data_IF_119049399518
#
_entry.id   IF_119049399518
#
_cell.length_a   1.000
_cell.length_b   1.000
_cell.length_c   1.000
_cell.angle_alpha   90.00
_cell.angle_beta   90.00
_cell.angle_gamma   90.00
#
_symmetry.space_group_name_H-M   'P 1'
#
loop_
_entity.id
_entity.type
_entity.pdbx_description
1 polymer ?
#
# COMPACT_ATOMS: atom_id res chain seq x y z
N UNK A 1 -12.05 -0.24 3.87
CA UNK A 1 -10.20 0.00 3.81
C UNK A 1 -9.41 0.37 3.51
N UNK A 2 -9.69 2.15 2.98
CA UNK A 2 -8.59 2.42 2.90
C UNK A 2 -7.09 2.45 3.48
N UNK A 3 -6.02 2.40 3.25
CA UNK A 3 -4.79 2.85 3.54
C UNK A 3 -4.44 0.67 3.59
N UNK A 4 -3.50 0.57 2.57
CA UNK A 4 -1.84 -0.09 2.79
C UNK A 4 -0.80 1.04 3.35
N UNK A 5 -0.68 1.06 4.17
CA UNK A 5 -0.12 2.55 4.61
C UNK A 5 1.85 2.43 4.61
N UNK A 6 1.95 2.92 4.16
CA UNK A 6 3.34 3.49 4.63
C UNK A 6 4.69 2.82 5.21
N UNK A 7 5.30 2.03 3.60
CA UNK A 7 6.74 1.99 4.20
C UNK A 7 8.00 2.64 4.66
N UNK A 8 8.08 2.84 5.63
CA UNK A 8 9.34 4.36 6.48
C UNK A 8 10.69 3.12 5.77
N UNK A 9 11.70 4.06 4.87
CA UNK A 9 12.56 3.02 4.52
C UNK A 9 13.60 3.80 5.46
N UNK A 10 14.59 3.71 5.61
CA UNK A 10 15.85 4.11 6.23
C UNK A 10 17.10 3.62 5.33
N UNK A 11 17.90 4.13 5.71
CA UNK A 11 19.30 4.26 4.85
C UNK A 11 20.62 3.19 5.76
N UNK A 12 20.21 3.84 7.12
CA UNK A 12 21.43 3.16 8.22
C UNK A 12 20.46 3.00 9.68
N UNK A 13 20.79 1.36 9.83
CA UNK A 13 20.03 0.98 11.19
C UNK A 13 20.35 1.35 12.39
N UNK A 14 19.31 2.63 13.06
CA UNK A 14 19.26 3.14 14.62
C UNK A 14 18.70 2.17 15.45
N UNK A 15 19.40 1.94 16.80
CA UNK A 15 18.35 1.68 17.95
C UNK A 15 17.25 2.53 18.39
N UNK A 16 16.39 1.68 18.61
CA UNK A 16 14.77 2.26 18.81
C UNK A 16 14.79 3.50 19.99
N UNK A 17 15.81 3.50 20.78
CA UNK A 17 16.07 4.66 21.85
C UNK A 17 16.17 5.86 21.51
N UNK A 18 16.64 5.87 19.61
CA UNK A 18 17.41 7.39 19.07
C UNK A 18 16.03 8.31 19.20
N UNK A 19 14.87 7.63 19.19
CA UNK A 19 13.69 8.10 18.49
C UNK A 19 12.72 8.60 19.86
N UNK A 20 12.95 8.57 20.68
CA UNK A 20 12.38 8.95 22.40
C UNK A 20 13.31 10.44 22.36
N UNK A 21 12.96 11.11 22.36
CA UNK A 21 13.46 12.44 23.41
C UNK A 21 12.10 12.54 23.96
N UNK A 22 12.51 13.03 25.01
CA UNK A 22 11.93 13.54 26.85
C UNK A 22 10.92 14.40 27.02
N UNK A 23 10.82 15.11 26.01
CA UNK A 23 10.46 16.90 25.51
C UNK A 23 9.37 16.78 24.51
N UNK A 24 8.61 15.97 23.77
CA UNK A 24 7.42 15.21 23.20
C UNK A 24 6.86 16.20 21.87
N UNK A 25 8.08 16.52 21.42
CA UNK A 25 8.48 17.32 20.03
C UNK A 25 8.05 16.37 18.83
N UNK A 26 7.15 15.95 17.84
CA UNK A 26 6.72 14.58 16.95
C UNK A 26 7.81 14.58 16.06
N UNK A 27 8.92 14.11 15.99
CA UNK A 27 9.95 13.53 14.84
C UNK A 27 9.71 14.46 14.16
N UNK A 28 10.88 15.24 13.79
CA UNK A 28 11.21 15.75 12.80
C UNK A 28 12.24 15.04 12.17
N UNK A 29 12.53 14.28 11.01
CA UNK A 29 13.04 13.23 10.37
C UNK A 29 13.77 13.58 9.97
N UNK A 30 13.38 15.11 8.84
CA UNK A 30 14.19 15.91 8.19
C UNK A 30 15.38 16.90 8.38
N UNK A 31 14.79 17.62 9.91
CA UNK A 31 15.67 18.53 10.59
C UNK A 31 16.92 17.26 11.17
N UNK A 32 16.43 16.00 11.40
CA UNK A 32 17.73 15.67 11.56
C UNK A 32 18.55 14.44 10.76
N UNK A 33 18.08 14.89 9.14
CA UNK A 33 19.04 14.99 8.14
C UNK A 33 18.41 13.12 7.22
N UNK A 34 17.95 13.34 7.85
CA UNK A 34 17.32 11.58 7.59
C UNK A 34 16.25 11.46 6.14
N UNK A 35 16.92 10.40 5.50
CA UNK A 35 15.94 10.36 4.03
C UNK A 35 15.07 9.13 4.61
N UNK A 36 14.10 10.00 4.43
CA UNK A 36 12.78 8.28 4.92
C UNK A 36 11.57 8.69 3.70
N UNK A 37 12.08 7.49 2.58
CA UNK A 37 10.35 7.01 1.83
C UNK A 37 9.58 6.59 2.50
N UNK A 38 8.48 7.31 1.94
CA UNK A 38 7.17 6.77 1.97
C UNK A 38 6.67 6.58 0.94
N UNK A 39 5.87 5.10 0.58
CA UNK A 39 5.19 4.20 -0.16
C UNK A 39 3.82 4.22 0.15
N UNK A 40 3.04 3.99 -0.62
CA UNK A 40 1.28 3.78 -0.94
C UNK A 40 1.23 2.80 -1.62
N UNK A 41 0.87 1.53 -2.03
CA UNK A 41 0.54 0.18 -2.34
C UNK A 41 -0.88 0.33 -2.65
N UNK A 42 -1.42 0.22 -3.97
CA UNK A 42 -2.53 -0.15 -3.86
C UNK A 42 -2.72 -1.08 -5.81
N UNK A 43 -4.16 -1.40 -6.24
CA UNK A 43 -3.71 -2.40 -6.93
C UNK A 43 -4.01 -2.00 -8.05
N UNK A 44 -3.36 -2.19 -9.59
CA UNK A 44 -3.69 -2.63 -10.95
C UNK A 44 -5.12 -2.23 -11.00
N UNK A 45 -5.63 -3.07 -10.89
CA UNK A 45 -7.36 -3.03 -10.83
C UNK A 45 -8.12 -1.82 -10.50
N UNK A 46 -7.99 -1.24 -9.36
CA UNK A 46 -8.16 0.38 -9.08
C UNK A 46 -7.22 1.42 -8.35
N UNK A 47 -6.18 1.51 -9.69
CA UNK A 47 -5.60 2.79 -9.55
C UNK A 47 -5.44 3.79 -8.88
N UNK A 48 -6.39 4.04 -8.14
CA UNK A 48 -6.71 5.40 -7.81
C UNK A 48 -5.64 6.46 -7.47
N UNK A 49 -4.59 6.39 -6.52
CA UNK A 49 -3.35 7.26 -6.63
C UNK A 49 -2.41 6.85 -7.81
N UNK A 50 -2.36 6.51 -7.95
CA UNK A 50 -1.01 6.40 -9.59
C UNK A 50 -1.84 6.81 -10.86
N UNK A 51 -2.99 6.69 -11.23
CA UNK A 51 -3.73 7.01 -12.31
C UNK A 51 -4.84 7.60 -12.34
N UNK A 52 -5.94 7.85 -11.10
CA UNK A 52 -6.97 8.67 -10.92
C UNK A 52 -6.87 10.05 -10.95
N UNK A 53 -7.80 11.07 -11.32
CA UNK A 53 -7.91 12.14 -11.30
C UNK A 53 -7.88 12.92 -10.05
N UNK A 54 -7.50 14.00 -9.98
CA UNK A 54 -7.39 14.95 -8.55
C UNK A 54 -8.14 15.95 -8.61
N UNK A 55 -9.58 15.91 -8.42
CA UNK A 55 -11.01 16.74 -8.61
C UNK A 55 -11.59 16.81 -6.81
N UNK A 56 -12.75 17.25 -6.85
CA UNK A 56 -14.15 17.18 -5.92
C UNK A 56 -14.83 15.99 -6.26
N UNK A 57 -14.98 15.41 -5.38
CA UNK A 57 -15.76 14.23 -5.36
C UNK A 57 -16.76 13.82 -4.36
N UNK A 58 -17.48 12.82 -4.58
CA UNK A 58 -18.25 12.13 -3.28
C UNK A 58 -17.84 11.09 -2.50
N UNK A 59 -17.48 11.19 -1.12
CA UNK A 59 -16.50 10.52 -0.18
C UNK A 59 -17.26 9.03 -0.33
N UNK A 60 -18.66 9.06 -0.86
CA UNK A 60 -19.32 7.67 -0.75
C UNK A 60 -20.29 7.52 -2.33
N UNK A 61 -20.75 6.39 -2.84
CA UNK A 61 -22.15 5.97 -3.76
C UNK A 61 -22.75 6.58 -3.51
N UNK A 62 -23.29 6.78 -2.44
CA UNK A 62 -25.08 7.52 -2.09
C UNK A 62 -24.52 9.09 -1.90
N UNK A 63 -23.72 10.04 -2.21
CA UNK A 63 -23.58 10.84 -2.50
C UNK A 63 -23.99 11.82 -0.88
N UNK A 64 -23.82 11.14 0.24
CA UNK A 64 -24.23 11.98 1.41
C UNK A 64 -23.23 12.09 1.83
N UNK A 65 -21.75 12.00 1.86
CA UNK A 65 -21.03 13.44 1.94
C UNK A 65 -20.70 14.43 1.53
N UNK A 66 -20.05 15.41 2.22
CA UNK A 66 -19.50 16.56 1.33
C UNK A 66 -18.49 15.92 0.30
N UNK A 67 -18.65 17.34 -0.68
CA UNK A 67 -17.70 17.06 -1.53
C UNK A 67 -15.84 17.08 -0.84
N UNK A 68 -15.46 16.41 -1.24
CA UNK A 68 -14.03 16.28 -1.29
C UNK A 68 -12.81 16.38 -2.20
N UNK A 69 -11.83 17.77 -1.98
CA UNK A 69 -10.39 17.15 -2.88
C UNK A 69 -9.84 15.81 -2.52
N UNK A 70 -9.71 15.33 -3.50
CA UNK A 70 -9.10 13.67 -3.02
C UNK A 70 -8.40 13.27 -4.67
N UNK A 71 -7.97 12.49 -4.76
CA UNK A 71 -7.47 10.75 -6.04
C UNK A 71 -9.18 10.77 -6.60
N UNK A 72 -9.28 10.38 -7.22
CA UNK A 72 -10.94 9.31 -7.32
C UNK A 72 -10.86 9.23 -8.99
N UNK A 73 -11.02 7.49 -8.76
CA UNK A 73 -11.30 6.91 -10.15
C UNK A 73 -13.36 7.37 -10.34
N UNK A 74 -13.93 7.92 -9.78
CA UNK A 74 -15.34 8.07 -9.77
C UNK A 74 -16.03 8.04 -8.32
N UNK A 75 -16.98 8.34 -8.04
CA UNK A 75 -17.87 7.62 -6.81
C UNK A 75 -19.00 6.65 -7.76
N UNK A 76 -19.09 6.32 -8.53
CA UNK A 76 -20.05 5.79 -9.91
C UNK A 76 -19.22 4.44 -9.90
N UNK A 77 -17.38 4.38 -9.90
CA UNK A 77 -16.52 3.40 -10.17
C UNK A 77 -16.72 2.28 -9.68
N UNK A 78 -16.83 1.16 -10.86
CA UNK A 78 -16.85 -0.47 -10.04
C UNK A 78 -15.83 -0.79 -10.80
N UNK A 79 -15.00 -1.47 -9.78
CA UNK A 79 -13.78 -2.66 -9.58
C UNK A 79 -14.45 -3.91 -10.91
N UNK A 80 -13.20 -4.17 -11.61
CA UNK A 80 -13.40 -5.34 -12.23
C UNK A 80 -13.59 -6.44 -11.70
N UNK A 81 -14.70 -7.48 -11.97
CA UNK A 81 -15.33 -8.76 -11.29
C UNK A 81 -13.92 -9.75 -10.90
N UNK A 82 -13.22 -9.53 -11.38
CA UNK A 82 -11.92 -10.73 -11.70
C UNK A 82 -10.77 -10.13 -10.49
N UNK A 83 -11.32 -8.96 -9.67
CA UNK A 83 -10.61 -8.85 -8.36
C UNK A 83 -10.90 -9.09 -7.29
N UNK A 84 -9.37 -9.32 -7.04
CA UNK A 84 -9.73 -10.71 -5.34
C UNK A 84 -8.87 -9.79 -4.48
N UNK A 85 -7.84 -8.57 -4.56
CA UNK A 85 -6.96 -8.20 -3.63
C UNK A 85 -7.37 -7.21 -3.01
N UNK A 86 -9.05 -7.27 -2.81
CA UNK A 86 -9.28 -6.11 -1.40
C UNK A 86 -9.07 -4.75 -2.29
N UNK A 87 -9.29 -3.22 -1.82
CA UNK A 87 -8.71 -1.79 -2.02
C UNK A 87 -9.68 -1.61 -3.27
N UNK A 88 -10.91 -1.77 -3.22
CA UNK A 88 -12.06 -1.17 -3.89
C UNK A 88 -12.70 -0.08 -3.86
N UNK A 89 -12.11 0.90 -3.01
CA UNK A 89 -12.46 1.83 -3.05
C UNK A 89 -11.96 3.52 -4.08
N UNK A 90 -12.97 4.49 -4.79
CA UNK A 90 -12.90 4.88 -5.67
C UNK A 90 -11.32 5.85 -5.12
N UNK A 91 -11.82 6.62 -3.94
CA UNK A 91 -10.94 7.75 -3.66
C UNK A 91 -10.55 7.75 -3.37
N UNK A 92 -9.52 8.27 -2.31
CA UNK A 92 -8.80 8.81 -1.48
C UNK A 92 -8.63 9.76 -0.45
N UNK A 93 -8.42 9.87 0.66
CA UNK A 93 -8.35 10.47 1.78
C UNK A 93 -7.43 11.52 1.32
N UNK A 94 -8.05 13.27 1.53
CA UNK A 94 -7.44 14.66 1.13
C UNK A 94 -6.11 14.29 1.51
N UNK A 95 -6.03 13.96 2.71
CA UNK A 95 -4.64 14.58 3.40
C UNK A 95 -3.59 13.01 2.63
N UNK A 96 -3.74 12.07 2.07
CA UNK A 96 -3.17 11.66 1.15
C UNK A 96 -2.65 11.70 -0.17
N UNK A 97 -3.88 12.25 -0.86
CA UNK A 97 -3.78 13.28 -2.15
C UNK A 97 -3.06 14.11 -1.81
N UNK A 98 -2.85 14.85 -0.80
CA UNK A 98 -1.88 16.33 -0.93
C UNK A 98 -0.54 15.81 -0.56
N UNK A 99 -0.20 14.87 0.31
CA UNK A 99 1.27 14.05 0.75
C UNK A 99 1.51 13.69 -1.21
N UNK A 100 0.99 12.72 -1.85
CA UNK A 100 0.86 12.23 -3.33
C UNK A 100 1.26 13.55 -4.20
N UNK A 101 0.28 14.46 -4.05
CA UNK A 101 0.77 16.05 -4.80
C UNK A 101 2.05 16.98 -4.45
N UNK A 102 2.57 16.63 -3.19
CA UNK A 102 3.58 17.20 -2.96
C UNK A 102 5.06 16.14 -2.80
N UNK A 103 4.90 14.81 -3.49
CA UNK A 103 5.97 13.85 -3.39
C UNK A 103 6.09 13.43 -2.54
N UNK A 104 5.53 13.48 -1.26
CA UNK A 104 6.12 13.02 0.13
C UNK A 104 6.12 11.35 0.35
N UNK A 105 4.98 11.14 -0.58
CA UNK A 105 4.41 9.86 -0.43
C UNK A 105 4.51 9.60 -2.11
N UNK A 106 5.14 8.12 -2.11
CA UNK A 106 5.47 7.69 -3.60
C UNK A 106 4.18 6.57 -3.71
N UNK A 107 3.17 6.73 -5.00
CA UNK A 107 1.98 5.56 -5.15
C UNK A 107 3.12 4.44 -5.91
N UNK A 108 2.51 3.50 -5.55
CA UNK A 108 2.70 2.73 -6.90
C UNK A 108 1.44 1.19 -6.91
N UNK A 109 1.30 0.73 -8.40
CA UNK A 109 0.28 -0.21 -8.53
C UNK A 109 0.46 -1.43 -8.40
N UNK A 110 0.33 -2.13 -7.93
CA UNK A 110 0.21 -3.80 -7.73
C UNK A 110 -0.24 -4.83 -8.70
N UNK A 111 0.10 -5.74 -9.38
CA UNK A 111 -0.69 -6.75 -9.85
C UNK A 111 -1.33 -7.74 -8.83
N UNK A 112 -2.47 -8.38 -8.80
CA UNK A 112 -2.80 -9.51 -7.48
C UNK A 112 -1.96 -10.65 -7.64
N UNK A 113 -1.96 -11.27 -8.57
CA UNK A 113 -0.79 -12.25 -9.26
C UNK A 113 0.17 -12.23 -8.05
N UNK A 114 1.26 -10.98 -8.45
CA UNK A 114 2.77 -10.84 -7.64
C UNK A 114 2.14 -10.56 -6.52
N UNK A 115 1.06 -10.41 -5.99
CA UNK A 115 1.12 -9.67 -4.51
C UNK A 115 0.42 -10.61 -3.97
N UNK A 116 -0.44 -11.91 -4.28
CA UNK A 116 -0.58 -13.40 -4.09
C UNK A 116 0.60 -14.13 -3.36
N UNK A 117 1.01 -14.11 -4.31
CA UNK A 117 2.67 -14.75 -4.71
C UNK A 117 3.82 -14.11 -3.33
N UNK A 118 4.24 -13.54 -3.63
CA UNK A 118 4.30 -13.08 -1.98
C UNK A 118 4.03 -13.06 -0.75
N UNK A 119 2.33 -12.88 -0.94
CA UNK A 119 1.66 -13.23 0.21
C UNK A 119 1.69 -14.65 0.79
N UNK A 120 1.86 -15.85 0.15
CA UNK A 120 1.94 -16.80 -0.01
C UNK A 120 3.62 -17.21 0.62
N UNK A 121 4.21 -16.85 0.03
CA UNK A 121 5.79 -16.76 0.62
C UNK A 121 6.01 -16.46 2.36
N UNK A 122 4.94 -14.92 2.03
CA UNK A 122 5.69 -13.88 3.50
C UNK A 122 5.13 -15.25 4.55
N UNK A 123 3.18 -15.43 4.13
CA UNK A 123 2.76 -16.81 4.96
C UNK A 123 3.69 -18.09 5.54
N UNK A 124 4.14 -18.39 4.79
CA UNK A 124 5.47 -19.71 4.71
C UNK A 124 6.65 -19.66 5.49
N UNK A 125 6.84 -18.02 5.69
CA UNK A 125 8.06 -17.81 5.88
C UNK A 125 8.19 -17.54 7.72
N UNK A 126 6.69 -16.37 7.99
CA UNK A 126 6.78 -15.52 8.82
C UNK A 126 5.70 -16.32 9.91
N UNK A 127 4.62 -17.39 9.35
CA UNK A 127 4.15 -17.85 9.68
C UNK A 127 2.43 -17.33 10.16
N UNK A 128 2.03 -16.30 9.19
CA UNK A 128 1.13 -15.14 9.78
C UNK A 128 0.33 -14.71 7.87
N UNK A 129 -0.90 -15.18 7.46
CA UNK A 129 -1.81 -14.94 6.55
C UNK A 129 -2.08 -13.76 6.27
N UNK A 130 -1.10 -12.39 5.43
CA UNK A 130 -2.02 -11.46 5.10
C UNK A 130 -3.82 -11.52 5.00
N UNK A 131 -3.95 -10.04 4.93
CA UNK A 131 -5.48 -9.74 4.49
C UNK A 131 -4.94 -9.40 2.93
N UNK A 132 -5.51 -10.00 2.46
CA UNK A 132 -5.41 -9.21 0.62
C UNK A 132 -5.03 -7.93 0.61
N UNK A 133 -5.67 -6.71 1.20
CA UNK A 133 -4.97 -5.47 1.09
C UNK A 133 -3.72 -5.10 1.64
N UNK A 134 -3.71 -6.37 2.82
CA UNK A 134 -2.39 -5.91 3.40
C UNK A 134 -1.01 -6.60 2.98
N UNK A 135 -1.43 -7.44 1.67
CA UNK A 135 -0.29 -8.17 0.99
C UNK A 135 0.28 -7.11 -0.46
N UNK A 136 -0.46 -6.01 -0.33
CA UNK A 136 0.02 -5.29 -1.33
C UNK A 136 1.29 -4.22 -1.03
N UNK A 137 1.10 -4.25 0.67
CA UNK A 137 1.91 -3.48 1.72
C UNK A 137 3.29 -4.44 1.60
N UNK A 138 3.05 -5.81 2.42
CA UNK A 138 3.87 -6.68 1.71
C UNK A 138 4.65 -7.28 0.48
N UNK A 139 3.96 -7.00 -0.29
CA UNK A 139 4.38 -7.15 -1.94
C UNK A 139 5.75 -6.03 -2.04
N UNK A 140 5.14 -5.07 -1.95
CA UNK A 140 5.93 -3.57 -1.69
C UNK A 140 7.48 -3.85 -1.25
N UNK A 141 7.02 -4.02 0.21
CA UNK A 141 8.20 -4.58 1.12
C UNK A 141 9.10 -5.59 0.76
N UNK A 142 9.14 -6.65 -0.14
CA UNK A 142 9.26 -7.75 -0.56
C UNK A 142 10.65 -7.21 -2.10
N UNK A 143 9.79 -6.99 -2.61
CA UNK A 143 10.43 -5.86 -3.47
C UNK A 143 11.55 -4.77 -3.14
N UNK A 144 11.13 -3.86 -1.96
CA UNK A 144 12.31 -3.23 -1.68
C UNK A 144 13.68 -4.49 -1.15
N UNK A 145 13.15 -5.36 -0.04
CA UNK A 145 14.20 -5.97 0.79
C UNK A 145 14.79 -6.80 -0.57
N UNK A 146 14.32 -7.23 -1.96
CA UNK A 146 15.41 -7.54 -2.90
C UNK A 146 16.03 -6.41 -3.54
N UNK A 147 16.04 -5.67 -4.07
CA UNK A 147 16.61 -3.98 -4.37
C UNK A 147 17.63 -4.07 -3.20
N UNK A 148 17.07 -4.30 -1.87
CA UNK A 148 18.70 -3.51 -0.89
C UNK A 148 19.44 -5.05 -0.79
N UNK A 149 18.98 -5.76 -1.37
CA UNK A 149 19.83 -7.26 -1.04
C UNK A 149 20.81 -7.13 -2.38
N UNK A 150 20.22 -7.03 -3.44
CA UNK A 150 21.07 -7.07 -4.72
C UNK A 150 21.78 -5.43 -5.04
N UNK A 151 21.76 -4.36 -4.64
CA UNK A 151 22.76 -3.32 -4.25
C UNK A 151 23.12 -3.57 -2.85
N UNK A 152 23.39 -4.64 -2.09
CA UNK A 152 24.23 -4.47 -0.79
C UNK A 152 24.00 -3.19 0.22
N UNK A 153 23.02 -3.01 0.21
CA UNK A 153 22.74 -1.36 1.46
C UNK A 153 21.61 -2.03 1.65
N UNK A 154 21.80 -1.97 3.26
CA UNK A 154 21.12 -2.02 3.92
C UNK A 154 19.93 -1.47 4.51
N UNK A 155 18.67 -2.05 4.52
CA UNK A 155 17.75 -1.32 4.56
C UNK A 155 16.97 -1.22 5.68
N UNK A 156 16.36 -0.64 6.60
CA UNK A 156 14.95 -0.57 7.57
C UNK A 156 13.66 -0.44 6.85
N UNK A 157 12.91 -1.94 6.84
CA UNK A 157 11.11 -1.46 5.98
C UNK A 157 10.27 -1.69 7.42
N UNK A 158 9.28 -0.84 7.19
CA UNK A 158 8.40 -0.78 8.46
C UNK A 158 7.18 -1.26 7.64
N UNK A 159 6.19 -2.22 7.55
CA UNK A 159 5.39 -2.33 7.02
C UNK A 159 3.72 -1.97 7.86
N UNK A 160 2.99 -1.30 7.26
CA UNK A 160 1.53 -1.39 7.88
C UNK A 160 0.87 -2.57 7.71
N UNK A 161 0.65 -3.43 8.35
CA UNK A 161 0.11 -4.61 8.65
C UNK A 161 -1.28 -4.68 8.86
N UNK A 162 -2.04 -4.22 8.20
CA UNK A 162 -3.56 -3.89 8.60
C UNK A 162 -4.65 -4.85 8.53
N UNK A 163 -4.24 -6.33 8.83
CA UNK A 163 -5.17 -7.33 9.24
C UNK A 163 -4.34 -8.35 8.63
N UNK A 164 -5.20 -9.31 9.40
CA UNK A 164 -4.80 -11.46 8.73
C UNK A 164 -6.17 -11.55 7.64
N UNK A 165 -5.53 -12.60 6.92
CA UNK A 165 -6.14 -12.85 5.90
C UNK A 165 -7.35 -14.52 6.27
N UNK A 166 -7.51 -14.71 7.32
CA UNK A 166 -8.10 -15.73 7.94
C UNK A 166 -9.61 -15.93 7.28
N UNK A 167 -10.34 -14.91 6.96
CA UNK A 167 -11.28 -14.55 6.31
C UNK A 167 -11.57 -14.11 4.65
N UNK A 168 -10.42 -14.35 4.43
CA UNK A 168 -10.34 -14.37 2.59
C UNK A 168 -9.29 -15.29 1.94
N UNK A 169 -9.72 -15.93 2.83
CA UNK A 169 -8.98 -17.31 2.39
C UNK A 169 -10.04 -18.09 1.07
N UNK A 170 -10.75 -17.29 0.65
CA UNK A 170 -11.43 -17.21 -1.60
C UNK A 170 -10.10 -17.01 -2.04
N UNK A 171 -9.67 -16.04 -2.04
CA UNK A 171 -8.93 -15.00 -3.06
C UNK A 171 -7.80 -15.76 -2.86
N UNK A 172 -6.89 -16.49 -1.80
CA UNK A 172 -6.26 -17.23 -1.50
C UNK A 172 -5.94 -18.26 -2.27
N UNK A 173 -7.74 -19.06 -2.29
CA UNK A 173 -8.03 -20.50 -3.07
C UNK A 173 -7.58 -20.19 -3.96
N UNK A 174 -8.30 -19.06 -4.87
CA UNK A 174 -7.95 -18.79 -6.32
C UNK A 174 -6.79 -18.34 -6.98
N UNK A 175 -5.46 -17.92 -6.03
CA UNK A 175 -4.61 -17.54 -6.56
C UNK A 175 -3.90 -19.09 -6.66
N UNK A 176 -4.08 -20.00 -5.99
CA UNK A 176 -3.53 -21.59 -5.45
C UNK A 176 -3.88 -22.22 -6.41
N UNK A 177 -5.29 -22.40 -6.99
CA UNK A 177 -5.90 -22.51 -8.02
C UNK A 177 -5.13 -22.14 -9.21
N UNK A 178 -4.85 -20.72 -9.61
CA UNK A 178 -3.95 -20.69 -10.91
C UNK A 178 -5.50 -20.09 -11.60
N UNK A 179 -6.09 -19.35 -10.76
CA UNK A 179 -7.73 -18.71 -11.48
C UNK A 179 -7.54 -16.93 -11.16
N UNK A 180 -6.48 -16.82 -10.43
CA UNK A 180 -6.61 -15.37 -10.74
C UNK A 180 -5.68 -14.80 -12.25
N UNK A 181 -6.50 -13.68 -12.40
CA UNK A 181 -6.18 -12.80 -13.46
C UNK A 181 -5.34 -12.01 -13.49
N UNK A 182 -3.85 -12.01 -14.30
CA UNK A 182 -3.73 -10.17 -13.96
C UNK A 182 -4.11 -9.64 -14.32
N UNK A 183 -4.57 -7.84 -13.88
CA UNK A 183 -5.00 -6.85 -13.48
C UNK A 183 -3.76 -6.00 -15.14
N UNK A 184 -2.77 -5.36 -14.65
CA UNK A 184 -1.60 -5.20 -15.10
C UNK A 184 -1.78 -5.35 -16.99
N UNK A 185 -1.45 -4.75 -17.45
CA UNK A 185 -0.89 -5.04 -19.20
C UNK A 185 -0.18 -5.93 -19.41
N UNK A 186 -0.51 -7.20 -20.04
CA UNK A 186 0.66 -8.13 -20.50
C UNK A 186 1.90 -7.35 -20.93
N UNK A 187 3.49 -7.34 -20.51
CA UNK A 187 4.48 -7.06 -21.13
C UNK A 187 4.94 -8.58 -22.00
#
# INVERSE_FOLDING_TARGET
SMLSILLGIEEEPHEFRDYIKGDGELYDAKGRGRAIEFIAAEPTACPTITQGEVRYDYGDTGEMTPLLKMHTLGHDFVPPPIHAGGLRYHGMAPIITRLVEEGIVRPVALDQVDVFRDAVLFARTEGIIPAPETAHAVHAALELAREAARSDRPRVILIGFSGHGHFDMSAYQAYLAGELVRTSPGN
#
